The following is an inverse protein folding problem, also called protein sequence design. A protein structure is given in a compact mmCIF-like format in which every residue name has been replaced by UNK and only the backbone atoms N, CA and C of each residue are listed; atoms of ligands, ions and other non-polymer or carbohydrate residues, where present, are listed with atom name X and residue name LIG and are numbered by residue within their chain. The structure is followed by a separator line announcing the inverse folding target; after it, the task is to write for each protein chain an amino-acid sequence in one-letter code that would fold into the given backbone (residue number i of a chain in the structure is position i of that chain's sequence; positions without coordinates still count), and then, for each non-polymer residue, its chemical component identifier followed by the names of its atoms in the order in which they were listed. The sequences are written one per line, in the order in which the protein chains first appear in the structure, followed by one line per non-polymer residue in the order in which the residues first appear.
data_IF_088573293267
#
_entry.id   IF_088573293267
#
_cell.length_a   1.000
_cell.length_b   1.000
_cell.length_c   1.000
_cell.angle_alpha   90.00
_cell.angle_beta   90.00
_cell.angle_gamma   90.00
#
_symmetry.space_group_name_H-M   'P 1'
#
loop_
_entity.id
_entity.type
_entity.pdbx_description
1 polymer ?
#
# COMPACT_ATOMS: atom_id res chain seq x y z
N UNK A 1 -9.86 19.96 -1.21
CA UNK A 1 -9.22 19.26 -0.72
C UNK A 1 -7.68 19.52 -0.77
N UNK A 2 -6.48 20.38 -0.25
CA UNK A 2 -5.47 19.94 -0.62
C UNK A 2 -4.86 18.49 -0.68
N UNK A 3 -3.64 18.31 -2.38
CA UNK A 3 -3.36 16.86 -2.20
C UNK A 3 -3.19 15.68 -1.39
N UNK A 4 -2.73 16.03 -0.62
CA UNK A 4 -1.60 15.51 0.76
C UNK A 4 -3.02 14.96 1.18
N UNK A 5 -4.01 16.22 1.95
CA UNK A 5 -5.23 15.88 2.61
C UNK A 5 -5.78 14.76 1.91
N UNK A 6 -5.78 14.90 0.67
CA UNK A 6 -6.57 13.99 -0.08
C UNK A 6 -6.34 12.37 -0.04
N UNK A 7 -4.88 12.18 -0.05
CA UNK A 7 -4.69 11.16 0.37
C UNK A 7 -4.18 10.56 1.83
N UNK A 8 -4.38 11.15 2.72
CA UNK A 8 -4.65 10.80 4.50
C UNK A 8 -6.02 10.67 4.55
N UNK A 9 -6.97 11.23 3.83
CA UNK A 9 -8.44 11.18 3.68
C UNK A 9 -8.58 9.52 3.09
N UNK A 10 -8.32 9.34 2.37
CA UNK A 10 -8.24 7.90 1.28
C UNK A 10 -7.70 7.22 2.22
N UNK A 11 -6.84 6.81 2.60
CA UNK A 11 -6.07 6.23 3.17
C UNK A 11 -7.07 6.12 5.04
N UNK A 12 -7.73 6.76 5.41
CA UNK A 12 -8.29 6.56 6.65
C UNK A 12 -9.53 5.60 6.05
N UNK A 13 -10.32 6.33 5.32
CA UNK A 13 -11.77 5.82 4.67
C UNK A 13 -11.14 3.91 4.52
N UNK A 14 -10.15 3.96 3.44
CA UNK A 14 -9.47 2.71 3.85
C UNK A 14 -9.38 1.67 4.76
N UNK A 15 -9.09 1.90 5.73
CA UNK A 15 -8.70 1.76 7.43
C UNK A 15 -9.72 1.33 7.64
N UNK A 16 -10.83 2.32 7.90
CA UNK A 16 -12.37 2.02 8.51
C UNK A 16 -13.05 1.13 7.80
N UNK A 17 -12.80 0.65 6.55
CA UNK A 17 -13.95 -0.10 5.75
C UNK A 17 -12.82 -1.75 5.97
N UNK A 18 -11.54 -1.79 6.76
CA UNK A 18 -11.32 -2.78 6.71
C UNK A 18 -11.92 -3.83 7.92
N UNK A 19 -12.10 -5.28 7.96
CA UNK A 19 -12.78 -6.00 8.44
C UNK A 19 -11.37 -5.98 9.84
N UNK A 20 -12.89 -6.22 10.72
CA UNK A 20 -11.52 -6.40 12.34
C UNK A 20 -10.78 -7.54 12.46
N UNK A 21 -10.49 -8.18 11.67
CA UNK A 21 -9.87 -9.79 11.62
C UNK A 21 -8.55 -9.37 11.17
N UNK A 22 -8.62 -7.91 9.91
CA UNK A 22 -7.49 -7.66 9.71
C UNK A 22 -6.69 -6.55 10.27
N UNK A 23 -7.83 -5.56 10.60
CA UNK A 23 -6.89 -4.83 11.24
C UNK A 23 -6.02 -4.75 12.44
N UNK A 24 -6.44 -5.96 12.82
CA UNK A 24 -4.98 -6.27 14.47
C UNK A 24 -3.75 -6.56 13.17
N UNK A 25 -3.70 -7.14 12.37
CA UNK A 25 -2.57 -7.21 11.82
C UNK A 25 -2.21 -5.87 10.92
N UNK A 26 -2.74 -5.09 10.28
CA UNK A 26 -2.66 -3.09 9.96
C UNK A 26 -1.95 -2.57 11.43
N UNK A 27 -2.42 -3.23 12.65
CA UNK A 27 -1.50 -2.41 14.13
C UNK A 27 -0.22 -2.91 14.40
N UNK A 28 -0.38 -4.27 13.94
CA UNK A 28 1.29 -4.77 14.13
C UNK A 28 2.36 -4.35 12.45
N UNK A 29 1.56 -4.59 11.83
CA UNK A 29 2.67 -4.44 10.11
C UNK A 29 2.80 -3.39 9.69
N UNK A 30 1.63 -2.57 9.88
CA UNK A 30 1.40 -0.78 9.66
C UNK A 30 0.98 -1.00 7.59
N UNK A 31 1.84 0.07 7.57
CA UNK A 31 1.54 0.56 6.04
C UNK A 31 2.44 0.40 5.13
N UNK A 32 3.06 0.29 3.92
CA UNK A 32 3.82 0.04 3.27
C UNK A 32 3.61 0.99 2.06
N UNK A 33 4.18 2.41 1.79
CA UNK A 33 4.38 3.61 0.74
C UNK A 33 5.06 2.65 -0.46
N UNK A 34 4.11 3.13 -1.44
CA UNK A 34 5.31 2.92 -2.94
C UNK A 34 4.26 3.76 -3.84
N UNK A 35 5.21 3.43 -4.81
CA UNK A 35 5.55 4.42 -6.12
C UNK A 35 6.19 5.87 -5.97
N UNK A 36 6.01 6.59 -7.18
CA UNK A 36 6.77 7.42 -6.94
C UNK A 36 6.00 8.77 -6.16
N UNK A 37 4.80 8.64 -5.43
CA UNK A 37 4.76 9.73 -4.70
C UNK A 37 4.76 9.46 -3.39
N UNK A 38 5.62 8.07 -3.06
CA UNK A 38 5.72 7.50 -1.41
C UNK A 38 7.14 8.22 -1.71
N UNK A 39 7.72 8.59 -2.46
CA UNK A 39 9.28 10.05 -2.28
C UNK A 39 9.12 11.29 -1.89
N UNK A 40 7.44 11.97 -2.14
CA UNK A 40 7.18 13.28 -1.48
C UNK A 40 7.67 13.01 0.10
N UNK A 41 8.72 14.25 0.52
CA UNK A 41 9.03 14.53 1.42
C UNK A 41 8.33 14.48 2.92
N UNK A 42 8.30 13.51 3.97
CA UNK A 42 7.81 13.21 5.21
C UNK A 42 6.39 12.68 4.89
N UNK A 43 5.94 12.62 3.57
CA UNK A 43 4.47 11.86 3.43
C UNK A 43 4.41 10.58 4.60
N UNK A 44 5.44 10.08 4.55
CA UNK A 44 5.13 8.98 5.79
C UNK A 44 5.30 9.00 7.20
N UNK A 45 5.77 10.03 7.89
CA UNK A 45 5.59 10.96 8.84
C UNK A 45 4.02 11.34 9.01
N UNK A 46 3.76 12.16 8.01
CA UNK A 46 2.32 12.67 8.00
C UNK A 46 1.48 11.30 8.18
N UNK A 47 1.46 10.66 7.65
CA UNK A 47 -0.03 9.40 7.17
C UNK A 47 0.35 8.69 8.80
N UNK A 48 1.80 8.88 8.84
CA UNK A 48 2.07 7.99 10.56
C UNK A 48 1.41 8.59 11.51
N UNK A 49 1.76 10.13 11.56
CA UNK A 49 1.17 11.36 12.58
C UNK A 49 -1.04 10.85 12.25
N UNK A 50 -1.29 10.99 11.16
CA UNK A 50 -3.01 11.17 10.68
C UNK A 50 -3.72 9.82 11.20
N UNK A 51 -2.84 8.29 11.17
CA UNK A 51 -3.64 7.79 11.12
C UNK A 51 -2.84 6.88 13.12
N UNK A 52 -2.15 7.18 13.56
CA UNK A 52 -0.78 6.04 14.36
C UNK A 52 -0.55 4.93 14.08
N UNK A 53 -0.71 4.61 13.07
CA UNK A 53 -0.42 3.07 12.72
C UNK A 53 1.53 3.52 11.69
N UNK A 54 2.09 2.36 12.25
CA UNK A 54 3.76 2.13 11.21
C UNK A 54 3.65 2.57 9.90
N UNK A 55 4.15 2.96 9.67
CA UNK A 55 4.44 3.86 7.53
C UNK A 55 5.44 3.58 7.47
N UNK A 56 5.81 2.76 6.55
CA UNK A 56 7.12 2.37 5.40
C UNK A 56 6.95 2.85 4.42
N UNK A 57 8.24 2.77 3.84
CA UNK A 57 8.85 3.02 2.62
C UNK A 57 8.88 1.48 2.11
N UNK A 58 8.64 1.44 1.12
CA UNK A 58 9.35 0.26 -0.05
C UNK A 58 10.69 0.24 -0.29
N UNK A 59 11.78 -0.57 -0.64
CA UNK A 59 12.52 -0.38 -0.83
C UNK A 59 13.62 0.15 -2.30
N UNK A 60 12.76 -0.14 -2.85
CA UNK A 60 12.30 0.49 -4.46
C UNK A 60 11.24 0.36 -4.92
N UNK A 61 10.47 1.84 -4.07
CA UNK A 61 8.69 2.15 -4.64
C UNK A 61 9.27 2.60 -5.79
N UNK A 62 9.74 2.93 -6.43
CA UNK A 62 9.45 3.36 -8.61
C UNK A 62 9.44 2.36 -8.97
N UNK A 63 9.74 0.94 -8.62
CA UNK A 63 9.74 -0.63 -9.16
C UNK A 63 9.10 -1.27 -8.67
N UNK A 64 7.85 -1.26 -7.29
CA UNK A 64 7.59 -2.74 -6.77
C UNK A 64 7.09 -2.89 -7.87
N UNK A 65 5.80 -1.73 -8.84
CA UNK A 65 4.51 -2.71 -9.72
C UNK A 65 5.19 -3.60 -10.44
N UNK A 66 6.66 -3.07 -10.94
CA UNK A 66 7.02 -4.08 -12.42
C UNK A 66 7.33 -5.26 -11.92
N UNK A 67 8.20 -5.47 -10.68
CA UNK A 67 8.86 -6.40 -9.51
C UNK A 67 7.97 -7.15 -9.38
N UNK A 68 6.87 -6.86 -8.43
CA UNK A 68 5.36 -7.47 -8.56
C UNK A 68 4.71 -7.97 -9.34
N UNK A 69 4.97 -7.49 -10.94
CA UNK A 69 3.88 -8.16 -11.90
C UNK A 69 5.36 -9.51 -12.31
N UNK A 70 6.16 -9.17 -12.41
CA UNK A 70 7.27 -10.16 -12.92
C UNK A 70 7.40 -11.29 -12.15
N UNK A 71 6.99 -11.22 -10.81
CA UNK A 71 7.43 -12.52 -9.81
C UNK A 71 5.90 -12.88 -10.18
N UNK A 72 4.51 -12.15 -10.08
CA UNK A 72 3.20 -13.22 -10.81
C UNK A 72 3.36 -13.72 -11.69
N UNK A 73 4.26 -13.25 -13.20
CA UNK A 73 4.48 -14.64 -14.03
C UNK A 73 5.04 -15.35 -13.56
N UNK A 74 6.52 -15.43 -13.02
CA UNK A 74 7.14 -16.53 -12.17
C UNK A 74 6.37 -17.61 -11.76
N UNK A 75 5.23 -17.24 -10.95
CA UNK A 75 4.85 -18.02 -9.45
C UNK A 75 3.14 -18.16 -10.10
N UNK A 76 2.98 -18.08 -11.44
CA UNK A 76 2.06 -17.91 -12.32
C UNK A 76 0.81 -19.22 -11.29
N UNK A 77 1.56 -20.25 -11.35
CA UNK A 77 0.34 -21.47 -10.76
C UNK A 77 0.08 -21.31 -9.81
N UNK A 78 0.53 -20.16 -8.52
CA UNK A 78 -0.08 -20.36 -7.07
C UNK A 78 -0.80 -19.03 -7.33
N UNK A 79 -0.19 -17.95 -8.55
CA UNK A 79 -1.08 -16.86 -8.68
C UNK A 79 -1.84 -16.73 -9.62
N UNK A 80 -2.66 -17.76 -9.89
CA UNK A 80 -3.43 -18.12 -10.94
C UNK A 80 -4.75 -17.26 -10.98
N UNK A 81 -5.56 -16.91 -9.65
CA UNK A 81 -6.66 -15.97 -8.81
C UNK A 81 -6.02 -14.87 -9.57
N UNK A 82 -5.14 -14.48 -9.42
CA UNK A 82 -4.61 -12.79 -9.39
C UNK A 82 -4.55 -12.16 -10.93
N UNK A 83 -4.02 -13.47 -11.44
CA UNK A 83 -4.36 -13.21 -13.30
C UNK A 83 -5.72 -13.20 -13.67
N UNK A 84 -5.69 -12.10 -14.53
CA UNK A 84 -6.82 -11.94 -15.84
C UNK A 84 -6.58 -12.54 -16.64
N UNK A 85 -7.64 -13.83 -16.98
CA UNK A 85 -7.19 -13.90 -18.62
C UNK A 85 -8.27 -13.04 -19.14
N UNK A 86 -7.59 -12.20 -19.88
CA UNK A 86 -8.23 -11.82 -20.82
C UNK A 86 -8.03 -12.18 -22.45
N UNK A 87 -8.68 -12.82 -23.20
CA UNK A 87 -9.43 -13.56 -24.15
C UNK A 87 -9.15 -15.54 -23.24
#
# INVERSE_FOLDING_TARGET
AEPVGAIIEAVKVALEHTAPELAADIVDKGIVLTGGGALLSNLDFVLRHATGLPVSIADDPLSCVALGTGRALEEMPKLKNVLSSMY
#
